data_IF_211276445137
#
_entry.id   IF_211276445137
#
_cell.length_a   1.000
_cell.length_b   1.000
_cell.length_c   1.000
_cell.angle_alpha   90.00
_cell.angle_beta   90.00
_cell.angle_gamma   90.00
#
_symmetry.space_group_name_H-M   'P 1'
#
loop_
_entity.id
_entity.type
_entity.pdbx_description
1 polymer ?
#
# COMPACT_ATOMS: atom_id res chain seq x y z
N UNK A 1 16.30 44.98 41.11
CA UNK A 1 17.80 45.97 40.60
C UNK A 1 18.58 44.85 39.22
N UNK A 2 18.87 45.70 38.52
CA UNK A 2 19.25 45.87 37.08
C UNK A 2 19.44 44.49 36.03
N UNK A 3 18.47 44.86 35.15
CA UNK A 3 18.54 44.54 33.87
C UNK A 3 19.82 45.01 32.92
N UNK A 4 20.41 44.56 31.87
CA UNK A 4 21.44 45.27 31.14
C UNK A 4 22.55 44.63 30.99
N UNK A 5 23.54 44.42 30.07
CA UNK A 5 23.48 45.02 28.74
C UNK A 5 24.38 44.09 27.77
N UNK A 6 23.61 44.06 26.59
CA UNK A 6 24.46 43.84 25.43
C UNK A 6 25.20 44.71 24.96
N UNK A 7 26.58 44.60 24.48
CA UNK A 7 27.40 45.64 24.02
C UNK A 7 27.44 45.17 22.67
N UNK A 8 27.88 45.88 21.65
CA UNK A 8 27.42 46.08 20.04
C UNK A 8 29.00 47.30 19.56
N UNK A 9 30.20 46.71 19.14
CA UNK A 9 30.73 47.75 18.08
C UNK A 9 32.29 48.11 18.05
N UNK A 10 32.73 48.02 17.55
CA UNK A 10 33.33 49.45 16.84
C UNK A 10 34.29 48.73 15.95
N UNK A 11 34.22 49.34 14.72
CA UNK A 11 35.06 49.12 13.41
C UNK A 11 36.51 49.63 13.17
N UNK A 12 37.28 49.19 12.39
CA UNK A 12 37.87 50.08 11.71
C UNK A 12 39.01 49.64 10.71
N UNK A 13 38.87 49.92 9.44
CA UNK A 13 40.04 49.06 8.31
C UNK A 13 41.48 49.25 8.44
N UNK A 14 42.27 48.61 7.62
CA UNK A 14 43.30 49.03 6.59
C UNK A 14 43.26 48.35 5.19
N UNK A 15 43.50 48.84 3.95
CA UNK A 15 43.35 48.55 2.91
C UNK A 15 44.51 48.21 2.57
N UNK A 16 44.94 47.18 1.70
CA UNK A 16 46.38 47.47 0.61
C UNK A 16 45.93 46.85 -1.08
N UNK A 17 45.53 47.69 -1.45
CA UNK A 17 45.39 47.09 -3.17
C UNK A 17 46.74 47.04 -3.67
N UNK A 18 47.04 45.91 -4.29
CA UNK A 18 48.16 45.61 -5.75
C UNK A 18 46.94 45.43 -7.12
N UNK A 19 47.22 46.52 -7.43
CA UNK A 19 46.46 46.05 -9.29
C UNK A 19 48.37 45.63 -10.06
N UNK A 20 47.87 44.11 -10.45
CA UNK A 20 48.76 44.09 -11.94
C UNK A 20 47.58 43.64 -12.55
N UNK A 21 47.88 44.05 -13.95
CA UNK A 21 47.12 43.73 -15.67
C UNK A 21 47.41 42.69 -16.18
N UNK A 22 46.14 41.81 -17.07
CA UNK A 22 46.22 41.45 -18.17
C UNK A 22 46.93 40.26 -18.51
N UNK A 23 45.91 39.68 -19.26
CA UNK A 23 45.99 38.66 -20.45
C UNK A 23 44.87 37.69 -20.38
N UNK A 24 44.22 38.06 -21.82
CA UNK A 24 43.11 37.43 -21.92
C UNK A 24 43.36 36.30 -22.98
N UNK A 25 42.10 34.90 -23.31
CA UNK A 25 42.19 34.24 -24.40
C UNK A 25 40.04 34.44 -24.01
N UNK A 26 39.93 34.21 -25.33
CA UNK A 26 38.20 33.58 -25.57
C UNK A 26 38.41 31.96 -25.75
N UNK A 27 37.33 31.06 -25.27
CA UNK A 27 36.14 30.27 -25.83
C UNK A 27 37.33 28.33 -25.64
N UNK A 28 36.12 28.29 -25.08
CA UNK A 28 36.02 26.24 -25.40
C UNK A 28 36.57 24.95 -24.89
N UNK A 29 35.77 24.15 -24.02
CA UNK A 29 35.15 23.22 -24.14
C UNK A 29 36.65 21.75 -23.50
N UNK A 30 36.54 21.57 -22.31
CA UNK A 30 35.91 19.70 -22.47
C UNK A 30 35.56 19.45 -21.49
N UNK A 31 33.94 18.41 -21.46
CA UNK A 31 33.59 17.94 -20.94
C UNK A 31 33.94 16.29 -20.74
N UNK A 32 34.81 16.19 -19.16
CA UNK A 32 35.19 14.55 -19.32
C UNK A 32 34.03 13.96 -18.00
N UNK A 33 32.91 13.35 -18.77
CA UNK A 33 32.38 12.65 -18.04
C UNK A 33 32.72 11.38 -17.77
N UNK A 34 33.41 11.30 -16.12
CA UNK A 34 33.28 9.54 -15.30
C UNK A 34 32.50 9.28 -15.01
N UNK A 35 31.67 8.53 -15.64
CA UNK A 35 30.93 7.38 -15.77
C UNK A 35 31.26 6.62 -14.27
N UNK A 36 30.39 6.58 -13.25
CA UNK A 36 29.85 5.76 -11.60
C UNK A 36 28.95 5.31 -11.87
N UNK A 37 28.76 4.23 -12.77
CA UNK A 37 27.37 3.36 -12.78
C UNK A 37 27.16 3.39 -11.15
N UNK A 38 26.03 3.74 -10.76
CA UNK A 38 25.63 3.72 -9.53
C UNK A 38 23.99 2.63 -9.89
N UNK A 39 24.23 1.96 -9.54
CA UNK A 39 22.53 0.88 -9.61
C UNK A 39 21.65 1.98 -9.06
N UNK A 40 20.82 2.51 -9.55
CA UNK A 40 19.51 2.79 -8.99
C UNK A 40 18.86 1.58 -8.04
N UNK A 41 19.10 1.79 -6.67
CA UNK A 41 17.83 1.19 -5.84
C UNK A 41 16.53 1.97 -5.88
N UNK A 42 15.53 0.91 -6.49
CA UNK A 42 14.17 1.51 -7.45
C UNK A 42 13.39 1.57 -6.02
N UNK A 43 13.29 2.98 -5.34
CA UNK A 43 12.67 3.18 -4.45
C UNK A 43 10.97 2.64 -5.27
N UNK A 44 10.38 1.92 -4.39
CA UNK A 44 8.93 1.70 -4.42
C UNK A 44 8.03 2.74 -4.69
N UNK A 45 7.79 2.76 -6.14
CA UNK A 45 7.01 4.24 -6.69
C UNK A 45 5.52 4.08 -6.01
N UNK A 46 5.24 4.60 -4.66
CA UNK A 46 3.91 5.42 -4.59
C UNK A 46 3.68 5.91 -5.97
N UNK A 47 2.55 5.47 -6.20
CA UNK A 47 1.11 5.53 -7.08
C UNK A 47 1.68 7.20 -6.84
N UNK A 48 2.24 8.26 -7.64
CA UNK A 48 2.04 9.76 -6.42
C UNK A 48 0.77 10.61 -7.31
N UNK A 49 -0.38 9.56 -8.00
CA UNK A 49 -1.25 10.49 -8.56
C UNK A 49 -2.47 9.68 -7.03
N UNK A 50 -2.32 9.39 -6.84
CA UNK A 50 -3.30 8.69 -5.64
C UNK A 50 -2.81 9.46 -4.26
N UNK A 51 -3.42 10.18 -3.71
CA UNK A 51 -3.68 10.79 -2.85
C UNK A 51 -4.36 9.84 -1.19
N UNK A 52 -3.44 9.92 -0.74
CA UNK A 52 -4.24 9.61 0.51
C UNK A 52 -4.58 10.15 1.28
N UNK A 53 -6.24 10.39 1.28
CA UNK A 53 -7.16 11.23 2.30
C UNK A 53 -8.72 10.43 2.13
N UNK A 54 -9.58 10.84 3.32
CA UNK A 54 -10.92 10.16 3.21
C UNK A 54 -11.73 10.85 2.19
N UNK A 55 -12.33 10.40 1.33
CA UNK A 55 -13.75 10.70 0.75
C UNK A 55 -14.28 11.88 1.54
N UNK A 56 -14.72 12.76 0.23
CA UNK A 56 -15.76 13.67 1.11
C UNK A 56 -17.17 13.27 1.65
N UNK A 57 -17.07 13.28 2.50
CA UNK A 57 -18.44 12.67 3.50
C UNK A 57 -19.41 13.47 2.88
N UNK A 58 -20.48 12.68 2.32
CA UNK A 58 -21.83 13.29 1.91
C UNK A 58 -22.94 12.20 2.69
N UNK A 59 -22.89 11.35 3.88
CA UNK A 59 -23.88 10.91 4.51
C UNK A 59 -25.04 10.11 3.69
N UNK A 60 -23.64 9.45 2.47
CA UNK A 60 -24.40 8.09 2.17
C UNK A 60 -23.57 7.41 1.64
N UNK A 61 -23.23 6.07 0.98
CA UNK A 61 -22.07 4.82 0.69
C UNK A 61 -21.89 5.79 -0.28
N UNK A 62 -19.99 5.72 -0.08
CA UNK A 62 -19.76 5.84 -1.61
C UNK A 62 -18.45 4.95 -2.05
N UNK A 63 -18.43 4.48 -3.34
CA UNK A 63 -17.19 3.42 -4.12
C UNK A 63 -16.97 3.80 -4.83
N UNK A 64 -15.32 4.31 -4.92
CA UNK A 64 -14.69 4.56 -5.93
C UNK A 64 -13.64 3.60 -6.22
N UNK A 65 -13.65 3.07 -7.77
CA UNK A 65 -12.73 2.42 -8.22
C UNK A 65 -11.63 3.04 -9.37
N UNK A 66 -10.38 3.52 -9.09
CA UNK A 66 -9.91 3.97 -10.29
C UNK A 66 -9.63 3.14 -11.46
N UNK A 67 -9.48 4.23 -12.95
CA UNK A 67 -9.58 3.38 -13.91
C UNK A 67 -7.89 2.22 -13.59
N UNK A 68 -8.37 1.30 -14.74
CA UNK A 68 -6.87 0.21 -15.11
C UNK A 68 -5.69 1.32 -15.52
N UNK A 69 -4.71 0.87 -15.01
CA UNK A 69 -3.63 1.45 -15.95
C UNK A 69 -3.07 1.19 -16.93
N UNK A 70 -2.16 1.61 -17.39
CA UNK A 70 -1.80 1.19 -18.96
C UNK A 70 -1.31 -0.18 -19.45
N UNK A 71 -0.93 -0.60 -18.34
CA UNK A 71 -0.63 -2.00 -18.30
C UNK A 71 -1.90 -3.28 -17.49
N UNK A 72 -3.02 -2.62 -17.98
CA UNK A 72 -4.07 -3.34 -16.90
C UNK A 72 -4.29 -3.54 -15.06
N UNK A 73 -3.27 -2.70 -14.55
CA UNK A 73 -3.62 -3.05 -13.29
C UNK A 73 -4.34 -2.03 -12.66
N UNK A 74 -4.35 -2.77 -11.30
CA UNK A 74 -5.95 -2.24 -10.38
C UNK A 74 -4.79 -0.81 -9.39
N UNK A 75 -5.28 0.05 -9.74
CA UNK A 75 -4.60 1.23 -9.38
C UNK A 75 -5.30 1.36 -7.38
N UNK A 76 -6.56 1.59 -7.14
CA UNK A 76 -6.91 2.19 -6.26
C UNK A 76 -8.56 1.61 -5.92
N UNK A 77 -9.12 1.20 -4.41
CA UNK A 77 -10.01 1.43 -4.61
C UNK A 77 -10.82 2.28 -3.06
N UNK A 78 -11.95 2.69 -3.00
CA UNK A 78 -11.70 3.56 -2.03
C UNK A 78 -13.32 3.48 -1.30
N UNK A 79 -13.98 2.87 -0.73
CA UNK A 79 -14.82 2.88 0.09
C UNK A 79 -15.70 3.85 1.56
N UNK A 80 -16.78 4.49 1.30
CA UNK A 80 -17.17 5.24 2.56
C UNK A 80 -18.57 4.37 2.92
N UNK A 81 -18.90 4.06 3.74
CA UNK A 81 -19.93 3.39 3.98
C UNK A 81 -20.39 3.02 5.51
N UNK A 82 -21.90 2.99 6.21
CA UNK A 82 -21.52 2.54 7.40
C UNK A 82 -22.53 1.16 7.70
N UNK A 83 -22.20 0.09 8.62
CA UNK A 83 -22.66 -1.27 9.09
C UNK A 83 -24.10 -1.78 7.94
N UNK A 84 -25.09 -0.88 8.12
CA UNK A 84 -26.01 -1.23 7.34
C UNK A 84 -26.49 -0.77 6.22
N UNK A 85 -24.94 -0.64 4.92
CA UNK A 85 -24.98 -0.45 3.55
C UNK A 85 -23.98 -1.68 2.84
N UNK A 86 -23.37 -2.75 4.07
CA UNK A 86 -22.92 -3.72 3.46
C UNK A 86 -23.72 -4.56 2.60
N UNK A 87 -23.47 -5.39 1.44
CA UNK A 87 -23.87 -6.34 0.33
C UNK A 87 -24.53 -6.89 1.66
N UNK A 88 -25.93 -7.40 1.05
CA UNK A 88 -27.00 -8.20 1.65
C UNK A 88 -27.04 -9.83 1.00
N UNK A 89 -26.31 -9.03 -0.38
CA UNK A 89 -26.64 -10.35 -1.38
C UNK A 89 -25.29 -11.87 -1.14
N UNK A 90 -25.40 -12.48 -1.62
CA UNK A 90 -24.33 -13.17 -1.63
C UNK A 90 -23.36 -13.49 -2.60
N UNK A 91 -22.06 -13.39 -1.71
CA UNK A 91 -21.24 -13.06 -3.11
C UNK A 91 -21.17 -14.77 -3.95
N UNK A 92 -20.68 -13.44 -5.29
CA UNK A 92 -20.49 -14.64 -6.04
C UNK A 92 -19.10 -15.57 -6.58
N UNK A 93 -18.71 -17.08 -7.38
CA UNK A 93 -17.52 -16.90 -7.60
C UNK A 93 -16.56 -15.90 -8.61
N UNK A 94 -15.50 -15.60 -8.12
CA UNK A 94 -14.35 -14.93 -8.65
C UNK A 94 -13.53 -15.68 -10.07
N UNK A 95 -14.20 -14.87 -11.37
CA UNK A 95 -14.12 -15.76 -12.67
C UNK A 95 -12.84 -14.59 -13.65
N UNK A 96 -12.95 -13.45 -12.85
CA UNK A 96 -12.66 -12.22 -14.10
C UNK A 96 -10.74 -12.31 -13.28
N UNK A 97 -9.95 -12.61 -14.54
CA UNK A 97 -8.22 -12.97 -14.05
C UNK A 97 -7.90 -11.28 -14.43
N UNK A 98 -6.89 -10.67 -13.18
CA UNK A 98 -6.71 -9.46 -12.60
C UNK A 98 -5.10 -9.31 -13.70
N UNK A 99 -4.49 -8.64 -14.18
CA UNK A 99 -2.92 -8.27 -15.03
C UNK A 99 -2.11 -9.51 -13.81
N UNK A 100 -1.08 -10.55 -15.07
CA UNK A 100 -0.62 -11.37 -13.81
C UNK A 100 -1.02 -12.51 -13.28
N UNK A 101 -2.40 -12.58 -13.65
CA UNK A 101 -2.69 -13.90 -12.81
C UNK A 101 -2.07 -15.60 -13.64
N UNK A 102 -1.42 -16.01 -12.20
CA UNK A 102 -1.37 -17.27 -12.98
C UNK A 102 -1.46 -18.02 -11.18
N UNK A 103 -1.56 -19.34 -11.30
CA UNK A 103 -2.32 -19.96 -10.03
C UNK A 103 -1.27 -21.43 -10.20
N UNK A 104 -0.96 -21.76 -8.77
CA UNK A 104 -0.33 -23.02 -8.99
C UNK A 104 -0.52 -23.63 -7.63
N UNK A 105 -1.05 -25.24 -7.90
CA UNK A 105 -1.23 -25.60 -6.43
C UNK A 105 -0.11 -27.07 -5.92
N UNK A 106 0.70 -25.84 -4.84
CA UNK A 106 1.92 -25.95 -4.14
C UNK A 106 2.19 -26.12 -2.68
N UNK A 107 3.09 -26.77 -2.91
CA UNK A 107 3.43 -27.62 -1.07
C UNK A 107 3.49 -26.34 -0.04
N UNK A 108 3.25 -26.77 1.14
CA UNK A 108 3.60 -26.01 2.18
C UNK A 108 3.87 -26.96 3.78
N UNK A 109 4.32 -26.38 4.45
CA UNK A 109 4.16 -27.31 5.67
C UNK A 109 3.41 -26.74 7.13
N UNK A 110 2.47 -27.62 7.02
CA UNK A 110 1.02 -27.22 7.84
C UNK A 110 1.75 -27.04 9.11
N UNK A 111 0.63 -26.66 10.24
CA UNK A 111 1.23 -26.63 11.83
C UNK A 111 1.61 -28.13 12.75
N UNK A 112 1.23 -28.74 12.20
CA UNK A 112 1.45 -30.20 12.16
C UNK A 112 3.11 -30.55 12.01
N UNK A 113 3.54 -30.00 10.60
CA UNK A 113 5.32 -30.42 10.37
C UNK A 113 4.85 -31.75 8.75
N UNK A 114 3.16 -31.28 8.86
CA UNK A 114 3.08 -32.51 7.42
C UNK A 114 3.03 -31.48 6.36
N UNK A 115 3.73 -32.22 4.89
CA UNK A 115 3.27 -31.46 3.67
C UNK A 115 2.32 -31.53 3.18
N UNK A 116 1.71 -30.49 2.61
CA UNK A 116 0.25 -30.60 2.05
C UNK A 116 0.30 -29.53 1.06
N UNK A 117 -0.87 -29.49 0.07
CA UNK A 117 -0.90 -28.64 -0.72
C UNK A 117 -1.76 -27.79 -0.98
N UNK A 118 -1.60 -26.32 -1.29
CA UNK A 118 -3.29 -25.63 -1.34
C UNK A 118 -3.03 -24.68 -2.72
N UNK A 119 -3.80 -24.19 -3.25
CA UNK A 119 -3.27 -22.75 -4.48
C UNK A 119 -3.19 -21.87 -3.76
N UNK A 120 -1.90 -21.05 -4.52
CA UNK A 120 -1.05 -20.04 -3.94
C UNK A 120 -1.53 -19.07 -4.12
N UNK A 121 -2.36 -18.42 -5.33
CA UNK A 121 -2.91 -17.31 -5.69
C UNK A 121 -4.39 -17.31 -6.00
N UNK A 122 -5.18 -15.78 -4.88
CA UNK A 122 -6.54 -15.74 -5.40
C UNK A 122 -6.65 -14.56 -6.02
N UNK A 123 -7.76 -14.60 -6.78
CA UNK A 123 -8.13 -13.09 -6.94
C UNK A 123 -8.42 -12.02 -5.98
N UNK A 124 -7.70 -12.03 -5.40
CA UNK A 124 -7.66 -10.69 -4.15
C UNK A 124 -8.12 -9.45 -4.31
N UNK A 125 -9.11 -9.42 -3.69
CA UNK A 125 -10.31 -8.22 -3.38
C UNK A 125 -9.25 -7.15 -2.71
N UNK A 126 -9.19 -5.61 -3.65
CA UNK A 126 -8.32 -4.63 -2.79
C UNK A 126 -9.38 -3.83 -1.64
N UNK A 127 -10.77 -4.00 -2.04
CA UNK A 127 -11.67 -3.67 -1.09
C UNK A 127 -12.52 -5.13 -1.17
N UNK A 128 -12.49 -5.83 0.21
CA UNK A 128 -13.23 -7.20 0.22
C UNK A 128 -14.82 -6.87 -0.07
N UNK A 129 -15.01 -7.89 -0.41
CA UNK A 129 -16.71 -8.22 -1.07
C UNK A 129 -17.78 -7.38 0.48
N UNK A 130 -16.93 -8.31 1.58
CA UNK A 130 -18.06 -7.70 2.85
C UNK A 130 -18.36 -6.29 2.67
N UNK A 131 -17.63 -5.01 2.47
CA UNK A 131 -17.75 -3.93 2.06
C UNK A 131 -18.20 -3.60 0.76
N UNK A 132 -17.31 -3.76 -0.50
CA UNK A 132 -18.04 -3.27 -1.56
C UNK A 132 -18.87 -4.18 -2.19
N UNK A 133 -18.99 -5.25 -2.33
CA UNK A 133 -20.34 -5.87 -2.67
C UNK A 133 -20.17 -6.18 -4.24
N UNK A 134 -18.85 -6.26 -4.83
CA UNK A 134 -17.96 -6.02 -6.03
C UNK A 134 -17.51 -7.87 -6.08
N UNK A 135 -17.60 -8.70 -7.61
CA UNK A 135 -17.29 -9.74 -7.52
C UNK A 135 -16.78 -9.29 -8.38
N UNK A 136 -16.77 -9.43 -9.87
CA UNK A 136 -16.23 -9.20 -10.96
C UNK A 136 -15.21 -8.33 -11.77
N UNK A 137 -15.19 -7.10 -10.91
CA UNK A 137 -14.92 -5.46 -10.80
C UNK A 137 -13.20 -5.96 -10.93
N UNK A 138 -12.45 -5.67 -11.82
CA UNK A 138 -11.62 -5.85 -12.54
C UNK A 138 -10.33 -4.73 -11.75
N UNK A 139 -10.87 -3.59 -11.74
CA UNK A 139 -10.53 -2.74 -10.80
C UNK A 139 -10.44 -2.73 -9.74
N UNK A 140 -10.86 -3.96 -9.37
CA UNK A 140 -10.62 -4.03 -7.61
C UNK A 140 -10.05 -5.43 -7.22
N UNK A 141 -9.37 -5.99 -8.34
CA UNK A 141 -9.10 -7.14 -8.42
C UNK A 141 -7.65 -6.95 -8.42
N UNK A 142 -6.48 -8.04 -7.60
CA UNK A 142 -5.03 -8.21 -7.95
C UNK A 142 -4.73 -10.02 -7.57
N UNK A 143 -3.43 -10.05 -8.39
CA UNK A 143 -3.12 -11.61 -7.48
C UNK A 143 -2.80 -11.71 -6.54
N UNK A 144 -3.08 -12.04 -5.46
CA UNK A 144 -2.73 -12.17 -4.02
C UNK A 144 -2.21 -14.25 -3.56
N UNK A 145 -1.21 -13.89 -2.96
CA UNK A 145 -1.27 -15.52 -2.27
C UNK A 145 -2.31 -15.25 -1.12
N UNK A 146 -2.36 -17.17 -1.11
CA UNK A 146 -3.87 -17.22 0.30
C UNK A 146 -3.45 -16.93 1.02
N UNK A 147 -2.03 -17.25 1.75
CA UNK A 147 -1.53 -16.36 2.93
C UNK A 147 -1.49 -14.90 3.40
N UNK A 148 -1.08 -13.99 1.83
CA UNK A 148 -1.84 -12.96 2.32
C UNK A 148 -2.99 -12.05 2.53
N UNK A 149 -3.74 -13.00 1.92
CA UNK A 149 -5.39 -12.78 1.37
C UNK A 149 -6.19 -13.27 2.56
N UNK A 150 -6.02 -14.75 2.78
CA UNK A 150 -6.67 -14.85 3.88
C UNK A 150 -6.63 -15.30 5.65
N UNK A 151 -4.80 -15.06 5.05
CA UNK A 151 -3.92 -15.47 6.81
C UNK A 151 -3.69 -17.15 6.67
N UNK A 152 -3.95 -17.74 6.08
CA UNK A 152 -3.45 -19.27 5.99
C UNK A 152 -3.50 -19.71 4.40
N UNK A 153 -3.04 -20.78 4.38
CA UNK A 153 -2.64 -21.57 2.85
C UNK A 153 -4.12 -22.15 2.47
N UNK A 154 -4.68 -22.93 3.90
CA UNK A 154 -6.32 -22.99 3.56
C UNK A 154 -7.35 -22.72 4.71
N UNK A 155 -8.24 -22.25 3.77
CA UNK A 155 -9.14 -21.57 4.49
C UNK A 155 -9.19 -20.12 5.40
N UNK A 156 -9.45 -19.88 6.23
CA UNK A 156 -9.11 -18.31 6.60
C UNK A 156 -8.36 -18.68 8.29
N UNK A 157 -7.66 -17.20 8.63
CA UNK A 157 -6.99 -17.38 9.49
C UNK A 157 -6.66 -15.28 9.80
N UNK A 158 -7.21 -14.89 10.52
CA UNK A 158 -7.56 -13.59 10.63
C UNK A 158 -6.88 -12.74 12.10
N UNK A 159 -5.83 -13.94 13.00
CA UNK A 159 -5.17 -13.91 13.51
C UNK A 159 -4.28 -13.39 13.22
N UNK A 160 -3.72 -13.57 11.29
CA UNK A 160 -2.54 -13.29 10.84
C UNK A 160 -2.57 -11.90 10.61
N UNK A 161 -1.46 -10.78 11.36
CA UNK A 161 -1.49 -9.78 11.47
C UNK A 161 -0.48 -9.16 9.90
N UNK A 162 0.04 -10.14 8.69
CA UNK A 162 0.45 -9.77 7.59
C UNK A 162 -0.60 -10.15 6.69
N UNK A 163 -2.07 -10.03 6.67
CA UNK A 163 -3.07 -10.80 5.97
C UNK A 163 -4.25 -9.43 5.77
N UNK A 164 -4.65 -9.65 4.69
CA UNK A 164 -5.95 -8.35 4.55
C UNK A 164 -7.20 -8.88 5.47
N UNK A 165 -7.14 -9.95 5.68
CA UNK A 165 -8.37 -10.73 6.29
C UNK A 165 -8.31 -10.20 7.75
N UNK A 166 -6.71 -10.10 8.61
CA UNK A 166 -7.14 -9.72 9.78
C UNK A 166 -7.65 -8.23 9.93
N UNK A 167 -7.21 -7.41 8.86
CA UNK A 167 -7.63 -5.75 9.22
C UNK A 167 -9.18 -5.69 8.92
N UNK A 168 -9.73 -6.35 7.69
CA UNK A 168 -10.71 -6.29 7.38
C UNK A 168 -12.30 -6.97 8.24
N UNK A 169 -11.62 -8.00 9.19
CA UNK A 169 -12.86 -8.33 10.03
C UNK A 169 -12.96 -7.29 10.93
N UNK A 170 -11.46 -6.75 11.22
CA UNK A 170 -11.60 -6.23 12.45
C UNK A 170 -12.31 -4.49 12.37
N UNK A 171 -12.21 -4.52 11.09
CA UNK A 171 -12.96 -3.11 10.19
C UNK A 171 -14.44 -3.05 10.47
N UNK A 172 -15.13 -4.57 10.12
CA UNK A 172 -16.21 -4.85 10.02
C UNK A 172 -16.93 -5.27 11.96
N UNK A 173 -16.03 -5.81 12.26
CA UNK A 173 -16.39 -5.89 13.84
C UNK A 173 -16.07 -4.23 14.36
N UNK A 174 -15.62 -3.12 14.00
CA UNK A 174 -15.83 -2.07 14.43
C UNK A 174 -16.72 -1.03 13.62
N UNK A 175 -17.25 -1.65 12.53
CA UNK A 175 -18.39 -1.18 11.97
C UNK A 175 -20.04 -1.39 12.79
N UNK A 176 -19.74 -2.72 13.49
CA UNK A 176 -20.63 -3.41 13.67
C UNK A 176 -21.06 -2.96 14.85
N UNK A 177 -20.04 -2.65 15.59
CA UNK A 177 -20.24 -2.06 16.99
C UNK A 177 -20.69 -0.69 17.13
N UNK A 178 -20.32 0.31 15.67
CA UNK A 178 -20.59 1.61 15.68
C UNK A 178 -21.42 1.78 14.73
N UNK A 179 -22.60 1.83 14.62
CA UNK A 179 -24.16 1.44 13.69
C UNK A 179 -24.31 2.81 12.77
N UNK A 180 -23.89 3.82 13.68
CA UNK A 180 -24.44 5.46 13.03
C UNK A 180 -22.99 5.61 12.63
N UNK A 181 -21.92 4.98 12.54
CA UNK A 181 -20.40 6.12 12.05
C UNK A 181 -20.31 5.26 10.98
N UNK A 182 -19.29 5.97 9.91
CA UNK A 182 -18.91 5.50 8.67
C UNK A 182 -17.30 5.37 8.80
N UNK A 183 -17.09 4.30 8.20
CA UNK A 183 -15.70 3.46 7.50
C UNK A 183 -15.36 4.43 6.37
N UNK A 184 -14.26 5.61 6.45
CA UNK A 184 -13.20 5.38 5.20
C UNK A 184 -12.29 4.38 4.96
N UNK A 185 -12.35 3.79 4.35
CA UNK A 185 -11.10 2.71 3.76
C UNK A 185 -10.73 3.08 2.37
N UNK A 186 -9.45 3.19 2.33
CA UNK A 186 -8.41 3.10 1.07
C UNK A 186 -7.52 2.00 0.79
N UNK A 187 -7.94 1.34 -0.10
CA UNK A 187 -7.00 0.22 -0.68
C UNK A 187 -6.18 0.47 -1.90
N UNK A 188 -4.97 0.66 -1.68
CA UNK A 188 -3.97 0.64 -2.90
C UNK A 188 -2.87 -0.13 -2.80
N UNK A 189 -3.11 -0.50 -4.18
CA UNK A 189 -1.70 -1.69 -4.53
C UNK A 189 -0.45 -0.93 -4.75
N UNK A 190 1.02 -1.31 -4.35
CA UNK A 190 1.63 -0.88 -4.72
C UNK A 190 3.07 -1.60 -5.13
N UNK A 191 3.35 -1.07 -6.67
CA UNK A 191 4.06 -1.75 -7.71
C UNK A 191 5.50 -1.17 -7.91
N UNK A 192 6.57 -2.07 -8.55
CA UNK A 192 7.69 -1.65 -8.80
C UNK A 192 7.83 -1.46 -10.14
N UNK A 193 8.10 -0.40 -10.40
CA UNK A 193 7.99 0.01 -11.79
C UNK A 193 7.17 -0.74 -12.78
N UNK A 194 7.42 -1.81 -13.93
CA UNK A 194 6.95 -2.28 -14.90
C UNK A 194 5.53 -3.90 -14.05
N UNK A 195 6.34 -4.01 -13.05
CA UNK A 195 6.14 -5.48 -12.25
C UNK A 195 4.15 -4.87 -12.61
N UNK A 196 3.69 -6.37 -12.63
CA UNK A 196 2.12 -7.27 -12.82
C UNK A 196 1.40 -7.36 -11.90
N UNK A 197 2.52 -7.52 -10.55
CA UNK A 197 1.79 -7.83 -9.33
C UNK A 197 2.45 -7.26 -8.60
N UNK A 198 1.57 -6.64 -6.88
CA UNK A 198 1.92 -5.55 -6.35
C UNK A 198 3.01 -5.84 -5.31
N UNK A 199 3.83 -5.16 -4.99
CA UNK A 199 4.86 -6.03 -3.67
C UNK A 199 4.49 -5.49 -2.31
N UNK A 200 3.49 -4.45 -2.23
CA UNK A 200 2.50 -4.58 -1.02
C UNK A 200 1.12 -3.94 -1.13
N UNK A 201 0.47 -3.77 -0.51
CA UNK A 201 -0.68 -3.17 -0.79
C UNK A 201 -0.68 -2.33 0.52
N UNK A 202 -1.34 -0.92 0.99
CA UNK A 202 -1.58 -0.48 1.81
C UNK A 202 -2.93 0.09 1.66
N UNK A 203 -3.63 0.21 3.19
CA UNK A 203 -4.52 0.09 3.39
C UNK A 203 -4.75 0.78 4.12
N UNK A 204 -5.67 2.51 4.02
CA UNK A 204 -5.74 3.57 4.80
C UNK A 204 -7.04 3.23 5.18
N UNK A 205 -7.74 3.98 6.81
CA UNK A 205 -8.95 3.58 7.11
C UNK A 205 -8.99 4.76 8.07
N UNK A 206 -10.06 5.24 8.15
CA UNK A 206 -10.94 5.92 9.80
C UNK A 206 -12.07 6.28 9.50
N UNK A 207 -12.58 6.00 10.80
CA UNK A 207 -14.01 6.42 11.12
C UNK A 207 -14.51 7.75 11.03
N UNK A 208 -15.58 8.30 10.43
CA UNK A 208 -16.87 9.14 10.65
C UNK A 208 -17.78 9.20 11.32
N UNK A 209 -18.18 10.30 12.20
CA UNK A 209 -19.36 10.50 12.46
C UNK A 209 -20.13 10.90 11.91
N UNK A 210 -22.08 11.04 12.23
CA UNK A 210 -22.72 11.38 11.41
C UNK A 210 -22.26 12.76 10.77
N UNK A 211 -21.82 13.89 11.22
CA UNK A 211 -21.02 15.03 10.91
C UNK A 211 -19.80 14.72 10.16
N UNK A 212 -19.26 14.05 9.68
CA UNK A 212 -18.03 13.78 8.58
C UNK A 212 -16.90 14.08 9.56
N UNK A 213 -16.76 14.12 11.23
CA UNK A 213 -15.88 14.21 11.89
C UNK A 213 -15.07 13.13 11.94
N UNK A 214 -13.22 13.20 12.05
CA UNK A 214 -12.84 12.00 11.94
C UNK A 214 -12.73 11.37 13.55
N UNK A 215 -13.02 10.01 13.60
CA UNK A 215 -12.46 9.37 14.44
C UNK A 215 -11.23 7.88 14.18
N UNK A 216 -10.35 8.26 14.92
CA UNK A 216 -9.48 7.39 14.53
C UNK A 216 -9.74 6.13 15.33
N UNK A 217 -9.55 5.16 15.00
CA UNK A 217 -9.84 3.77 14.62
C UNK A 217 -8.39 3.09 14.72
N UNK A 218 -8.05 1.95 15.65
CA UNK A 218 -7.16 1.26 16.59
C UNK A 218 -7.07 -0.30 16.71
N UNK A 219 -6.37 -1.09 15.43
CA UNK A 219 -7.02 -2.57 15.60
C UNK A 219 -6.16 -2.97 15.94
N UNK A 220 -5.04 -3.18 16.34
CA UNK A 220 -3.56 -3.47 16.40
C UNK A 220 -2.97 -4.24 15.91
N UNK A 221 -1.93 -5.44 15.90
CA UNK A 221 -0.93 -6.35 14.97
C UNK A 221 0.01 -5.63 14.55
N UNK A 222 0.78 -4.32 15.28
CA UNK A 222 1.97 -3.93 15.24
C UNK A 222 2.32 -3.67 13.59
N UNK A 223 1.28 -2.97 13.05
CA UNK A 223 2.10 -2.41 11.66
C UNK A 223 1.03 -1.28 11.59
N UNK A 224 0.22 -0.49 12.29
CA UNK A 224 -0.47 0.59 12.20
C UNK A 224 0.63 2.01 12.41
N UNK A 225 0.62 2.75 11.52
CA UNK A 225 1.09 4.36 11.94
C UNK A 225 0.23 5.15 11.42
N UNK A 226 0.50 6.30 11.36
CA UNK A 226 -0.54 7.88 11.49
C UNK A 226 -0.20 8.05 10.29
N UNK A 227 -1.16 8.29 9.44
CA UNK A 227 -1.11 8.71 7.85
C UNK A 227 -1.74 10.02 7.84
N UNK A 228 -2.15 10.60 6.70
CA UNK A 228 -2.45 12.02 6.37
C UNK A 228 -3.93 11.94 6.94
N UNK A 229 -4.65 13.25 7.32
CA UNK A 229 -6.03 13.32 7.61
C UNK A 229 -6.33 12.55 8.77
N UNK A 230 -5.63 12.27 9.98
CA UNK A 230 -5.72 11.40 10.84
C UNK A 230 -6.02 10.08 10.37
N UNK A 231 -6.03 9.12 9.17
CA UNK A 231 -5.76 8.49 8.98
C UNK A 231 -4.93 7.02 10.11
N UNK A 232 -5.38 6.16 9.97
CA UNK A 232 -4.47 4.89 10.35
C UNK A 232 -4.28 3.94 8.74
N UNK A 233 -2.71 4.07 8.91
CA UNK A 233 -2.14 3.17 7.60
C UNK A 233 -1.69 2.18 8.21
N UNK A 234 -1.87 1.01 7.45
CA UNK A 234 -1.12 -0.13 6.87
C UNK A 234 -0.47 -0.40 5.79
N UNK A 235 0.69 -0.85 5.83
CA UNK A 235 1.29 -1.66 4.53
C UNK A 235 1.96 -3.13 4.38
N UNK A 236 0.94 -4.07 3.62
CA UNK A 236 0.98 -5.54 4.43
C UNK A 236 2.12 -5.97 2.68
N UNK A 237 3.04 -6.68 2.99
CA UNK A 237 3.99 -7.34 1.93
C UNK A 237 2.83 -8.54 1.03
N UNK A 238 2.85 -8.08 0.39
CA UNK A 238 2.03 -9.53 -1.15
C UNK A 238 3.22 -10.88 -1.14
N UNK A 239 3.29 -11.17 -0.14
CA UNK A 239 3.99 -12.35 0.32
C UNK A 239 3.50 -13.80 0.48
N UNK A 240 3.91 -14.92 -0.27
CA UNK A 240 4.10 -15.94 1.06
C UNK A 240 4.77 -16.91 1.15
N UNK A 241 5.59 -17.53 2.61
CA UNK A 241 6.46 -18.35 2.90
C UNK A 241 6.27 -19.48 2.08
N UNK A 242 5.92 -20.38 1.48
CA UNK A 242 6.12 -21.13 0.60
C UNK A 242 6.29 -21.19 -1.42
N UNK A 243 6.74 -19.41 -1.71
CA UNK A 243 6.51 -18.94 -2.98
C UNK A 243 7.82 -18.39 -2.83
N UNK A 244 8.40 -18.20 -3.79
CA UNK A 244 8.99 -16.92 -4.70
C UNK A 244 8.39 -16.43 -5.98
N UNK A 245 7.66 -15.36 -5.93
CA UNK A 245 7.07 -14.66 -7.06
C UNK A 245 7.67 -13.94 -7.78
N UNK A 246 7.54 -13.91 -9.02
CA UNK A 246 7.96 -13.07 -10.04
C UNK A 246 6.95 -12.24 -10.48
N UNK A 247 6.97 -11.23 -9.64
CA UNK A 247 6.53 -9.86 -9.61
C UNK A 247 6.37 -9.01 -11.04
N UNK A 248 7.14 -9.32 -11.64
CA UNK A 248 7.42 -8.51 -13.38
C UNK A 248 6.05 -9.36 -14.16
N UNK A 249 5.89 -10.39 -13.88
CA UNK A 249 5.36 -11.69 -14.68
C UNK A 249 3.72 -12.45 -14.30
N UNK A 250 4.09 -12.48 -12.71
CA UNK A 250 3.23 -13.05 -11.86
C UNK A 250 3.46 -14.58 -12.03
N UNK A 251 4.53 -14.84 -12.57
CA UNK A 251 4.82 -17.02 -12.34
C UNK A 251 5.45 -16.81 -11.08
N UNK A 252 5.28 -17.93 -10.53
CA UNK A 252 5.98 -18.60 -9.00
C UNK A 252 6.69 -19.74 -9.05
N UNK A 253 8.03 -19.89 -8.07
CA UNK A 253 8.45 -21.31 -7.91
C UNK A 253 8.23 -21.28 -6.41
N UNK A 254 7.78 -22.95 -6.37
CA UNK A 254 7.76 -23.51 -4.89
C UNK A 254 9.03 -23.35 -4.29
N UNK A 255 8.98 -23.14 -2.88
CA UNK A 255 10.03 -23.08 -1.77
C UNK A 255 10.05 -24.77 -1.34
N UNK A 256 9.28 -25.00 -0.81
CA UNK A 256 8.79 -26.31 -0.44
C UNK A 256 9.11 -27.65 -1.29
N UNK A 257 9.66 -28.75 -1.15
CA UNK A 257 9.51 -29.74 -1.83
C UNK A 257 8.76 -30.37 -1.32
N UNK A 258 8.11 -31.47 -2.10
CA UNK A 258 7.67 -32.98 -1.79
C UNK A 258 8.26 -33.80 -0.76
N UNK A 259 7.67 -34.09 0.22
CA UNK A 259 8.47 -34.86 1.13
C UNK A 259 8.15 -36.48 0.22
N UNK A 260 9.48 -36.92 0.99
CA UNK A 260 9.43 -38.81 -0.13
C UNK A 260 8.69 -39.61 1.14
#
# INVERSE_FOLDING_TARGET
MNKHRKNKKSLINTLFIIVIAIIGYFATQNIDQKNTTSTPDTKIVLSNSIEQRPLTFKNERQMVVAPLDSLGRAVNAHIQLKNSQEPKVKREPLTVDPVGWHNYNFYYKSNSGKVEKAWLMSRGHLVGYQFSGLNNEKRNLVPEPAWFNAGNYNGMNDSNTASMLYYENRLDSWLANHPHYYLDYQVTPLYKGNELIPRQIRLAYVGLDQNGRTIPIKLGGGREKVGTAQTTLVTLDNVSPNAIINYATGTATNTVKKGY
#
